data_IF_477519685805
#
_entry.id   IF_477519685805
#
_cell.length_a   1.000
_cell.length_b   1.000
_cell.length_c   1.000
_cell.angle_alpha   90.00
_cell.angle_beta   90.00
_cell.angle_gamma   90.00
#
_symmetry.space_group_name_H-M   'P 1'
#
loop_
_entity.id
_entity.type
_entity.pdbx_description
1 polymer ?
#
# COMPACT_ATOMS: atom_id res chain seq x y z
N UNK A 1 28.93 -38.55 -55.79
CA UNK A 1 29.48 -37.79 -54.57
C UNK A 1 29.13 -36.43 -54.33
N UNK A 2 29.08 -36.26 -52.75
CA UNK A 2 28.59 -34.43 -52.23
C UNK A 2 27.94 -33.84 -53.23
N UNK A 3 26.13 -33.78 -52.77
CA UNK A 3 25.49 -32.75 -52.60
C UNK A 3 26.27 -31.84 -51.43
N UNK A 4 25.74 -30.47 -51.95
CA UNK A 4 25.75 -29.20 -51.10
C UNK A 4 24.73 -28.47 -51.07
N UNK A 5 23.80 -28.63 -50.41
CA UNK A 5 22.58 -27.66 -50.67
C UNK A 5 23.10 -26.89 -49.41
N UNK A 6 23.45 -25.33 -50.07
CA UNK A 6 23.34 -24.21 -49.11
C UNK A 6 22.00 -24.14 -48.51
N UNK A 7 21.82 -24.68 -47.43
CA UNK A 7 20.62 -23.05 -46.44
C UNK A 7 20.80 -22.20 -46.03
N UNK A 8 20.63 -20.92 -47.22
CA UNK A 8 20.35 -19.76 -45.98
C UNK A 8 19.56 -19.86 -45.07
N UNK A 9 19.97 -19.82 -43.98
CA UNK A 9 19.32 -19.54 -42.68
C UNK A 9 19.13 -17.98 -42.78
N UNK A 10 17.97 -17.09 -43.35
CA UNK A 10 17.76 -16.27 -43.03
C UNK A 10 17.30 -15.82 -42.00
N UNK A 11 18.16 -15.33 -40.93
CA UNK A 11 17.76 -14.92 -39.40
C UNK A 11 16.53 -13.73 -39.99
N UNK A 12 15.67 -13.89 -39.45
CA UNK A 12 14.12 -12.97 -39.16
C UNK A 12 14.61 -12.56 -37.74
N UNK A 13 14.69 -11.12 -37.90
CA UNK A 13 15.07 -10.67 -36.81
C UNK A 13 13.46 -9.99 -36.00
N UNK A 14 13.30 -11.25 -34.87
CA UNK A 14 12.54 -11.03 -33.78
C UNK A 14 12.13 -9.25 -33.80
N UNK A 15 10.58 -9.30 -34.40
CA UNK A 15 10.27 -7.88 -34.52
C UNK A 15 9.46 -7.41 -32.85
N UNK A 16 10.22 -6.99 -31.99
CA UNK A 16 10.07 -5.81 -30.90
C UNK A 16 8.26 -6.58 -30.72
N UNK A 17 8.53 -7.33 -29.19
CA UNK A 17 7.69 -7.18 -28.23
C UNK A 17 7.34 -6.19 -27.77
N UNK A 18 6.32 -4.89 -28.40
CA UNK A 18 5.85 -3.82 -27.62
C UNK A 18 5.29 -4.04 -26.46
N UNK A 19 5.80 -4.32 -25.31
CA UNK A 19 5.77 -3.58 -24.28
C UNK A 19 5.08 -2.30 -23.85
N UNK A 20 3.65 -2.66 -24.19
CA UNK A 20 2.63 -1.94 -24.20
C UNK A 20 2.95 -1.53 -22.27
N UNK A 21 3.66 -0.79 -21.71
CA UNK A 21 3.67 -0.66 -20.28
C UNK A 21 2.49 0.07 -20.50
N UNK A 22 1.43 -0.05 -20.51
CA UNK A 22 0.28 0.76 -20.64
C UNK A 22 0.51 1.40 -18.64
N UNK A 23 1.05 2.80 -18.86
CA UNK A 23 1.74 3.04 -17.84
C UNK A 23 0.49 3.21 -16.94
N UNK A 24 1.50 2.66 -15.23
CA UNK A 24 0.61 2.33 -14.28
C UNK A 24 0.41 3.89 -13.71
N UNK A 25 0.57 4.98 -14.11
CA UNK A 25 0.54 6.26 -13.27
C UNK A 25 -0.86 6.45 -12.76
N UNK A 26 -2.10 5.79 -13.80
CA UNK A 26 -3.15 5.98 -12.54
C UNK A 26 -3.38 5.77 -11.26
N UNK A 27 -2.66 5.31 -11.36
CA UNK A 27 -2.72 4.21 -9.85
C UNK A 27 -2.11 5.44 -8.48
N UNK A 28 -1.62 6.34 -8.99
CA UNK A 28 -0.81 7.78 -8.44
C UNK A 28 -1.86 8.81 -8.75
N UNK A 29 -3.09 8.48 -9.11
CA UNK A 29 -3.84 9.77 -9.58
C UNK A 29 -5.48 9.37 -8.96
N UNK A 30 -6.30 10.20 -8.43
CA UNK A 30 -7.83 10.35 -8.54
C UNK A 30 -8.72 10.43 -9.77
N UNK A 31 -9.72 9.52 -9.78
CA UNK A 31 -10.58 9.48 -10.62
C UNK A 31 -10.54 10.93 -11.67
N UNK A 32 -10.32 11.16 -12.99
CA UNK A 32 -11.01 12.58 -13.26
C UNK A 32 -12.59 13.18 -12.95
N UNK A 33 -12.46 14.29 -12.49
CA UNK A 33 -13.69 14.93 -11.54
C UNK A 33 -15.24 14.65 -12.25
N UNK A 34 -15.10 14.32 -13.49
CA UNK A 34 -16.33 13.90 -14.21
C UNK A 34 -17.11 12.61 -14.05
N UNK A 35 -16.46 11.27 -13.38
CA UNK A 35 -16.66 10.26 -12.92
C UNK A 35 -17.79 9.95 -11.93
N UNK A 36 -16.98 10.95 -10.84
CA UNK A 36 -17.63 10.38 -9.12
C UNK A 36 -17.77 11.99 -8.53
N UNK A 37 -19.35 12.23 -7.46
CA UNK A 37 -18.90 12.74 -6.83
C UNK A 37 -18.14 13.28 -5.40
N UNK A 38 -17.62 14.11 -5.41
CA UNK A 38 -16.14 14.44 -4.65
C UNK A 38 -17.00 14.79 -3.11
N UNK A 39 -16.86 13.84 -2.25
CA UNK A 39 -17.75 14.71 -0.88
C UNK A 39 -17.10 14.06 0.06
N UNK A 40 -15.57 14.66 0.73
CA UNK A 40 -14.87 14.08 1.51
C UNK A 40 -15.59 13.75 3.00
N UNK A 41 -16.70 14.10 3.14
CA UNK A 41 -17.35 14.19 4.25
C UNK A 41 -17.97 12.75 4.53
N UNK A 42 -18.17 11.69 2.98
CA UNK A 42 -18.52 10.76 3.37
C UNK A 42 -17.52 9.03 3.64
N UNK A 43 -15.97 10.61 3.82
CA UNK A 43 -14.81 9.05 4.23
C UNK A 43 -14.52 9.88 5.58
N UNK A 44 -15.21 8.51 6.62
CA UNK A 44 -14.90 9.47 8.32
C UNK A 44 -13.14 9.72 8.42
N UNK A 45 -13.44 10.83 9.27
CA UNK A 45 -12.02 11.25 9.62
C UNK A 45 -11.74 10.16 10.79
N UNK A 46 -10.49 10.40 11.26
CA UNK A 46 -10.00 9.42 12.32
C UNK A 46 -9.16 8.33 11.99
N UNK A 47 -8.59 7.54 12.89
CA UNK A 47 -7.62 6.38 12.70
C UNK A 47 -7.68 5.25 11.76
N UNK A 48 -7.53 4.93 11.05
CA UNK A 48 -7.50 3.72 10.45
C UNK A 48 -6.80 2.77 10.68
N UNK A 49 -6.95 1.60 11.63
CA UNK A 49 -5.72 0.46 11.62
C UNK A 49 -5.62 -0.83 10.93
N UNK A 50 -4.16 -1.18 10.57
CA UNK A 50 -4.14 -2.60 10.13
C UNK A 50 -4.00 -3.60 10.89
N UNK A 51 -5.08 -4.19 10.62
CA UNK A 51 -4.78 -5.72 12.04
C UNK A 51 -3.94 -7.04 11.58
N UNK A 52 -2.50 -6.80 11.96
CA UNK A 52 -1.55 -7.87 11.25
C UNK A 52 -1.38 -8.58 13.06
N UNK A 53 -1.67 -9.84 12.99
CA UNK A 53 -1.26 -10.65 14.25
C UNK A 53 0.37 -10.55 14.46
N UNK A 54 0.67 -10.78 15.35
CA UNK A 54 1.79 -10.89 16.14
C UNK A 54 2.82 -12.32 15.78
N UNK A 55 3.67 -12.25 14.93
CA UNK A 55 4.38 -13.74 14.31
C UNK A 55 5.52 -13.83 15.07
N UNK A 56 5.47 -15.46 15.31
CA UNK A 56 6.75 -16.26 15.97
C UNK A 56 7.39 -17.07 14.43
N UNK A 57 9.02 -17.19 14.86
CA UNK A 57 9.65 -17.92 13.79
C UNK A 57 8.94 -19.64 14.10
N UNK A 58 8.82 -20.28 13.18
CA UNK A 58 8.40 -21.73 14.02
C UNK A 58 9.46 -22.30 14.85
N UNK A 59 9.47 -22.88 15.59
CA UNK A 59 10.71 -23.20 16.96
C UNK A 59 11.06 -22.21 17.65
N UNK A 60 11.12 -20.95 17.75
CA UNK A 60 11.39 -20.10 18.13
C UNK A 60 10.28 -19.95 19.73
N UNK A 61 10.22 -19.61 21.27
CA UNK A 61 10.24 -19.40 22.21
C UNK A 61 10.49 -18.28 22.41
N UNK A 62 11.12 -17.87 22.19
CA UNK A 62 11.64 -15.99 22.17
C UNK A 62 11.76 -14.91 21.61
N UNK A 63 11.51 -15.36 19.98
CA UNK A 63 11.36 -14.40 19.38
C UNK A 63 9.76 -13.92 18.58
N UNK A 64 9.79 -12.26 19.46
CA UNK A 64 8.25 -11.76 19.05
C UNK A 64 8.48 -10.74 17.94
N UNK A 65 7.96 -10.67 16.81
CA UNK A 65 7.80 -9.60 15.84
C UNK A 65 6.27 -9.15 15.94
N UNK A 66 6.07 -7.64 16.21
CA UNK A 66 5.03 -7.17 16.30
C UNK A 66 5.02 -5.55 15.40
N UNK A 67 4.11 -5.85 14.46
CA UNK A 67 4.04 -4.70 13.82
C UNK A 67 3.02 -4.13 13.82
N UNK A 68 2.64 -2.72 14.05
CA UNK A 68 1.41 -1.75 13.96
C UNK A 68 1.10 -0.99 12.85
N UNK A 69 0.14 -0.94 12.25
CA UNK A 69 -0.04 0.25 10.93
C UNK A 69 -1.36 1.07 11.58
N UNK A 70 -1.22 2.28 10.85
CA UNK A 70 -2.52 3.08 11.09
C UNK A 70 -2.23 4.71 10.71
N UNK A 71 -3.37 4.68 9.93
CA UNK A 71 -3.39 6.32 9.07
C UNK A 71 -4.31 6.46 9.87
N UNK A 72 -4.00 8.37 10.08
CA UNK A 72 -5.14 9.21 11.05
C UNK A 72 -5.43 10.21 9.98
N UNK A 73 -6.66 10.54 9.75
CA UNK A 73 -6.84 10.86 8.92
C UNK A 73 -7.71 12.37 9.26
N UNK A 74 -7.72 13.64 9.41
CA UNK A 74 -8.00 14.96 9.32
C UNK A 74 -8.79 15.52 8.60
N UNK A 75 -10.15 15.41 8.58
CA UNK A 75 -10.83 15.80 7.71
C UNK A 75 -11.12 17.39 7.63
N UNK A 76 -10.80 17.89 9.07
CA UNK A 76 -11.11 20.10 8.78
C UNK A 76 -9.78 20.67 7.63
N UNK A 77 -8.58 19.57 7.90
CA UNK A 77 -7.56 20.21 7.07
C UNK A 77 -7.00 19.68 5.82
N UNK A 78 -7.74 18.37 5.49
CA UNK A 78 -7.55 17.45 4.74
C UNK A 78 -5.80 17.15 4.35
N UNK A 79 -5.70 16.71 5.87
CA UNK A 79 -4.59 16.40 6.21
C UNK A 79 -4.24 14.84 7.06
N UNK A 80 -3.42 14.19 6.61
CA UNK A 80 -3.02 12.56 7.32
C UNK A 80 -1.59 12.20 7.97
N UNK A 81 -1.75 11.48 8.97
CA UNK A 81 -0.57 10.74 9.19
C UNK A 81 -0.69 9.59 8.98
N UNK A 82 0.62 8.72 8.59
CA UNK A 82 0.50 7.34 8.04
C UNK A 82 1.84 6.66 8.72
N UNK A 83 1.60 5.89 10.02
CA UNK A 83 2.53 4.83 10.71
C UNK A 83 2.79 4.43 10.55
N UNK A 84 3.83 3.22 10.92
CA UNK A 84 4.38 1.62 11.11
C UNK A 84 5.14 1.74 12.34
N UNK A 85 4.98 0.76 13.33
CA UNK A 85 5.92 0.55 14.33
C UNK A 85 6.21 -1.08 14.25
N UNK A 86 7.24 -1.49 14.03
CA UNK A 86 7.77 -2.34 14.00
C UNK A 86 8.56 -2.73 15.17
N UNK A 87 8.55 -3.33 16.14
CA UNK A 87 8.82 -4.64 17.35
C UNK A 87 9.07 -5.75 17.52
N UNK A 88 10.77 -6.00 17.48
CA UNK A 88 11.37 -7.36 17.20
C UNK A 88 12.05 -7.20 18.82
N UNK A 89 11.33 -8.91 19.29
CA UNK A 89 12.30 -9.20 20.78
C UNK A 89 12.72 -10.33 19.99
N UNK A 90 14.27 -10.75 20.28
CA UNK A 90 14.99 -11.52 20.58
C UNK A 90 15.71 -12.00 21.79
N UNK A 91 15.62 -13.40 22.48
CA UNK A 91 16.33 -13.28 23.63
C UNK A 91 16.42 -11.95 23.99
N UNK A 92 17.59 -11.43 24.38
CA UNK A 92 18.05 -10.32 25.22
C UNK A 92 18.07 -9.33 24.24
N UNK A 93 18.19 -9.06 22.64
CA UNK A 93 17.90 -8.03 22.03
C UNK A 93 15.99 -7.79 21.45
N UNK A 94 15.98 -6.43 21.88
CA UNK A 94 14.86 -5.58 21.81
C UNK A 94 15.01 -4.42 20.48
N UNK A 95 14.64 -4.10 19.63
CA UNK A 95 14.19 -3.61 18.43
C UNK A 95 13.23 -3.13 18.16
N UNK A 96 13.41 -1.53 18.11
CA UNK A 96 11.78 -0.56 17.58
C UNK A 96 12.50 -0.12 16.08
N UNK A 97 11.57 -0.26 15.02
CA UNK A 97 11.97 0.82 13.94
C UNK A 97 9.93 1.45 13.91
N UNK A 98 10.52 2.38 13.62
CA UNK A 98 8.79 3.58 13.43
C UNK A 98 9.36 3.98 12.18
N UNK A 99 8.22 4.25 10.83
CA UNK A 99 8.70 5.19 9.71
C UNK A 99 6.59 5.94 9.80
N UNK A 100 6.94 7.03 10.14
CA UNK A 100 5.76 7.64 9.77
C UNK A 100 6.40 9.06 8.47
N UNK A 101 4.79 8.80 8.17
CA UNK A 101 5.24 10.22 6.76
C UNK A 101 3.82 10.97 7.19
N UNK A 102 3.90 12.10 6.29
CA UNK A 102 2.86 13.26 6.75
C UNK A 102 2.16 13.91 5.30
N UNK A 103 1.57 14.25 4.94
CA UNK A 103 1.04 14.95 3.69
C UNK A 103 -0.94 15.16 3.41
N UNK A 104 -1.44 15.42 2.27
CA UNK A 104 -2.66 15.93 2.47
C UNK A 104 -3.30 14.67 1.64
N UNK A 105 -4.46 14.21 1.77
CA UNK A 105 -5.69 13.72 1.52
C UNK A 105 -6.22 14.62 0.59
N UNK A 106 -7.07 13.88 -0.58
CA UNK A 106 -7.91 13.86 -1.91
C UNK A 106 -8.91 12.43 -1.87
N UNK A 107 -10.02 12.99 -2.37
CA UNK A 107 -11.36 12.16 -2.34
C UNK A 107 -11.64 12.45 -3.64
N UNK A 108 -12.25 11.25 -4.76
CA UNK A 108 -12.92 11.33 -5.37
C UNK A 108 -13.86 10.45 -5.59
N UNK A 109 -14.93 10.40 -5.55
CA UNK A 109 -16.14 8.99 -4.70
C UNK A 109 -15.88 8.30 -3.59
N UNK A 110 -15.46 6.77 -3.92
CA UNK A 110 -14.87 6.18 -2.81
C UNK A 110 -13.30 6.00 -2.70
N UNK A 111 -12.70 6.57 -3.71
CA UNK A 111 -11.32 7.02 -4.31
C UNK A 111 -10.70 7.63 -2.78
N UNK A 112 -9.39 7.30 -2.35
CA UNK A 112 -8.60 8.27 -1.56
C UNK A 112 -7.23 8.27 -2.05
N UNK A 113 -6.57 9.41 -2.30
CA UNK A 113 -5.47 9.63 -2.64
C UNK A 113 -4.68 9.95 -1.79
N UNK A 114 -3.13 9.81 -1.14
CA UNK A 114 -2.82 9.94 -0.16
C UNK A 114 -1.40 10.85 -0.89
N UNK A 115 -1.29 11.78 -0.73
CA UNK A 115 0.01 12.82 -1.23
C UNK A 115 0.80 12.92 -0.20
N UNK A 116 2.25 12.27 0.21
CA UNK A 116 3.21 12.31 1.12
C UNK A 116 3.84 13.58 0.64
N UNK A 117 4.54 14.56 1.76
CA UNK A 117 5.25 15.63 1.70
C UNK A 117 6.57 15.41 2.45
N UNK A 118 6.39 14.02 3.51
CA UNK A 118 7.67 14.67 4.73
C UNK A 118 7.05 13.08 5.26
N UNK A 119 9.03 11.96 5.60
CA UNK A 119 8.62 11.18 5.95
C UNK A 119 9.78 11.10 6.77
N UNK A 120 9.96 10.21 8.02
CA UNK A 120 10.78 9.97 9.32
C UNK A 120 10.62 8.62 9.71
N UNK A 121 12.23 8.80 10.01
CA UNK A 121 12.32 7.00 10.32
C UNK A 121 13.14 6.56 11.47
N UNK A 122 12.67 6.10 11.87
CA UNK A 122 13.99 6.12 13.33
C UNK A 122 14.23 4.24 13.90
N UNK A 123 15.32 4.05 13.92
CA UNK A 123 15.73 2.85 14.70
C UNK A 123 16.23 2.98 15.75
N UNK A 124 16.01 2.02 16.91
CA UNK A 124 16.85 1.87 18.45
C UNK A 124 16.41 0.48 18.68
N UNK A 125 17.74 0.30 19.48
CA UNK A 125 17.99 -0.71 20.33
C UNK A 125 17.68 -0.67 21.66
N UNK A 126 17.10 -1.70 22.65
CA UNK A 126 16.59 -1.60 24.28
C UNK A 126 15.31 -0.32 24.41
N UNK A 127 15.83 -0.67 25.40
CA UNK A 127 14.39 0.10 26.12
C UNK A 127 14.65 1.84 25.94
N UNK A 128 15.00 2.29 25.13
CA UNK A 128 15.43 3.70 24.90
C UNK A 128 13.77 4.63 25.33
N UNK A 129 14.40 5.96 25.93
CA UNK A 129 13.32 6.68 26.68
C UNK A 129 13.22 7.95 24.65
N UNK A 130 11.99 8.79 25.25
CA UNK A 130 11.58 9.36 24.10
C UNK A 130 12.53 10.27 22.63
N UNK A 131 12.30 9.48 21.47
CA UNK A 131 12.33 9.95 20.35
C UNK A 131 11.89 11.12 19.73
N UNK A 132 12.93 12.09 18.77
CA UNK A 132 12.17 12.73 18.08
C UNK A 132 12.13 11.93 16.82
N UNK A 133 11.27 12.16 15.97
CA UNK A 133 11.75 11.67 14.64
C UNK A 133 11.99 13.12 13.26
N UNK A 134 12.44 12.61 12.91
CA UNK A 134 13.26 14.34 12.16
C UNK A 134 12.51 13.60 10.95
N UNK A 135 11.60 14.22 10.66
CA UNK A 135 11.20 14.47 9.26
C UNK A 135 11.71 15.26 7.72
N UNK A 136 12.05 14.34 6.83
CA UNK A 136 12.85 14.82 5.67
C UNK A 136 12.08 14.90 4.59
N UNK A 137 11.83 15.41 3.52
CA UNK A 137 11.00 16.21 2.28
C UNK A 137 11.46 14.53 1.30
N UNK A 138 9.78 14.02 1.17
CA UNK A 138 9.43 12.66 0.79
C UNK A 138 8.67 13.37 -0.08
N UNK A 139 8.48 12.67 -1.66
CA UNK A 139 7.41 12.52 -2.71
C UNK A 139 7.07 10.77 -3.17
N UNK A 140 5.82 10.61 -2.72
CA UNK A 140 4.71 9.57 -2.38
C UNK A 140 3.58 9.71 -2.36
N UNK A 141 2.78 9.05 -3.48
CA UNK A 141 1.46 9.54 -3.85
C UNK A 141 0.94 7.77 -3.75
N UNK A 142 0.16 7.39 -3.35
CA UNK A 142 -1.05 6.01 -3.27
C UNK A 142 -2.35 5.96 -3.25
N UNK A 143 -2.66 5.33 -4.12
CA UNK A 143 -4.21 5.57 -4.29
C UNK A 143 -5.12 4.21 -3.32
N UNK A 144 -6.02 4.45 -2.73
CA UNK A 144 -6.46 3.73 -1.42
C UNK A 144 -8.12 4.16 -2.23
N UNK A 145 -8.86 2.67 -1.37
CA UNK A 145 -10.29 2.73 -1.99
C UNK A 145 -10.89 2.36 -0.75
N UNK A 146 -11.89 3.49 -0.54
CA UNK A 146 -12.69 3.13 0.86
C UNK A 146 -13.94 2.46 0.58
N UNK A 147 -14.26 1.58 1.95
CA UNK A 147 -15.54 0.46 1.36
C UNK A 147 -16.28 1.28 2.66
N UNK A 148 -17.52 1.75 1.84
CA UNK A 148 -18.07 2.42 3.25
C UNK A 148 -19.02 1.27 4.23
N UNK A 149 -19.36 0.47 3.62
CA UNK A 149 -20.20 -0.51 4.60
C UNK A 149 -19.20 -1.38 5.33
N UNK A 150 -18.00 -1.60 5.15
CA UNK A 150 -16.85 -1.96 6.15
C UNK A 150 -15.84 -0.72 6.83
N UNK A 151 -16.40 0.07 6.24
CA UNK A 151 -15.68 1.17 6.83
C UNK A 151 -13.74 0.74 6.73
N UNK A 152 -13.17 0.30 5.81
CA UNK A 152 -12.07 0.04 5.27
C UNK A 152 -11.55 0.64 4.38
N UNK A 153 -10.25 0.87 4.42
CA UNK A 153 -9.44 1.89 3.38
C UNK A 153 -8.41 0.72 2.70
N UNK A 154 -8.48 0.71 1.32
CA UNK A 154 -7.78 -0.77 1.19
C UNK A 154 -6.63 -0.57 0.24
N UNK A 155 -5.38 0.16 0.37
CA UNK A 155 -4.55 0.50 -0.80
C UNK A 155 -4.06 -0.71 -2.03
N UNK A 156 -4.02 0.41 -3.38
CA UNK A 156 -4.30 -0.21 -4.73
C UNK A 156 -3.04 -1.24 -4.73
N UNK A 157 -1.71 -0.73 -3.65
CA UNK A 157 -0.46 -1.89 -4.15
C UNK A 157 -0.53 -1.95 -2.32
N UNK A 158 -0.46 -2.98 -2.28
CA UNK A 158 -0.03 -3.35 -0.54
C UNK A 158 1.58 -2.63 -0.34
N UNK A 159 1.91 -1.78 0.66
CA UNK A 159 2.86 -1.03 1.18
C UNK A 159 2.78 -1.27 2.79
N UNK A 160 3.92 -1.33 3.05
CA UNK A 160 3.94 -1.25 4.52
C UNK A 160 5.65 -0.52 4.88
N UNK A 161 5.19 0.73 5.92
CA UNK A 161 6.52 1.79 6.17
C UNK A 161 7.12 2.22 4.99
N UNK A 162 5.94 2.82 3.96
CA UNK A 162 6.31 3.19 2.68
C UNK A 162 7.35 2.18 1.71
N UNK A 163 7.33 0.86 1.82
CA UNK A 163 7.74 0.01 1.15
C UNK A 163 6.91 -0.40 0.48
N UNK A 164 6.51 -0.24 -0.86
CA UNK A 164 5.76 -0.98 -1.71
C UNK A 164 5.79 -2.43 -2.70
N UNK A 165 4.80 -2.88 -2.95
CA UNK A 165 4.79 -4.15 -3.71
C UNK A 165 4.26 -4.36 -4.96
N UNK A 166 4.67 -5.03 -5.64
CA UNK A 166 4.10 -5.05 -7.09
C UNK A 166 2.32 -5.64 -7.31
N UNK A 167 1.72 -5.97 -5.84
CA UNK A 167 0.83 -6.60 -6.29
C UNK A 167 -0.38 -5.69 -4.92
N UNK A 168 -1.93 -6.48 -5.17
CA UNK A 168 -2.88 -5.35 -4.07
C UNK A 168 -4.06 -5.60 -4.72
N UNK A 169 -4.62 -5.07 -4.02
CA UNK A 169 -5.89 -4.27 -5.05
C UNK A 169 -6.28 -4.30 -6.06
N UNK A 170 -4.97 -3.86 -6.73
CA UNK A 170 -4.51 -3.65 -8.60
C UNK A 170 -5.21 -4.47 -9.30
N UNK A 171 -4.44 -5.86 -8.83
CA UNK A 171 -4.87 -6.98 -8.97
C UNK A 171 -6.33 -7.69 -10.00
N UNK A 172 -7.15 -7.55 -8.84
CA UNK A 172 -8.79 -7.11 -9.08
C UNK A 172 -9.34 -6.06 -10.35
N UNK A 173 -8.76 -5.08 -10.60
CA UNK A 173 -8.94 -4.52 -11.96
C UNK A 173 -8.41 -4.31 -13.24
N UNK A 174 -9.53 -4.38 -13.80
CA UNK A 174 -9.13 -4.90 -15.07
C UNK A 174 -9.17 -3.44 -15.87
N UNK A 175 -10.14 -2.54 -15.36
CA UNK A 175 -9.99 -1.00 -16.39
C UNK A 175 -9.75 -0.12 -15.01
N UNK A 176 -8.85 1.22 -15.26
CA UNK A 176 -8.69 2.10 -14.23
C UNK A 176 -10.06 2.37 -13.75
N UNK A 177 -9.79 2.29 -12.62
CA UNK A 177 -11.09 2.85 -11.67
C UNK A 177 -12.77 2.57 -11.42
N UNK A 178 -12.50 0.95 -12.43
CA UNK A 178 -13.63 0.76 -12.50
C UNK A 178 -13.82 -0.40 -11.84
N UNK A 179 -15.21 -0.10 -10.70
CA UNK A 179 -15.46 -0.96 -9.68
C UNK A 179 -16.19 -2.33 -10.00
N UNK A 180 -16.12 -2.85 -10.73
CA UNK A 180 -16.87 -4.45 -11.14
C UNK A 180 -17.06 -5.15 -10.43
N UNK A 181 -17.52 -6.68 -10.92
CA UNK A 181 -17.65 -7.55 -9.96
C UNK A 181 -16.26 -8.26 -9.51
N UNK A 182 -15.62 -7.85 -10.82
CA UNK A 182 -13.93 -8.84 -10.24
C UNK A 182 -13.86 -7.68 -9.05
N UNK A 183 -13.81 -6.61 -9.15
CA UNK A 183 -12.81 -5.47 -8.50
C UNK A 183 -13.46 -5.52 -6.76
N UNK A 184 -15.04 -6.10 -6.54
CA UNK A 184 -15.69 -6.08 -5.71
C UNK A 184 -15.64 -7.51 -4.97
N UNK A 185 -15.56 -8.51 -5.68
CA UNK A 185 -14.66 -9.79 -5.05
C UNK A 185 -13.55 -9.58 -4.40
N UNK A 186 -12.27 -9.34 -5.44
CA UNK A 186 -10.87 -9.14 -4.80
C UNK A 186 -10.88 -7.74 -3.42
N UNK A 187 -11.65 -6.59 -3.74
CA UNK A 187 -12.11 -6.26 -2.42
C UNK A 187 -12.64 -6.40 -0.95
N UNK A 188 -13.40 -7.61 -0.92
CA UNK A 188 -14.55 -8.63 -0.39
C UNK A 188 -13.28 -9.48 0.34
N UNK A 189 -12.39 -10.24 -0.57
CA UNK A 189 -11.20 -11.01 -0.04
C UNK A 189 -10.41 -10.38 0.95
N UNK A 190 -10.05 -9.21 0.82
CA UNK A 190 -9.37 -8.43 1.71
C UNK A 190 -9.66 -8.28 3.36
N UNK A 191 -11.06 -8.60 3.60
CA UNK A 191 -11.98 -8.51 4.45
C UNK A 191 -11.61 -9.84 5.41
N UNK A 192 -11.12 -11.15 4.47
CA UNK A 192 -10.95 -12.49 5.56
C UNK A 192 -10.10 -12.44 5.93
N UNK A 193 -9.70 -13.42 6.93
CA UNK A 193 -8.60 -13.39 8.45
C UNK A 193 -7.22 -13.56 7.61
N UNK A 194 -7.62 -14.10 6.35
CA UNK A 194 -5.86 -14.31 5.84
C UNK A 194 -5.37 -13.02 5.21
N UNK A 195 -6.42 -12.49 5.07
CA UNK A 195 -6.25 -11.43 3.69
C UNK A 195 -6.00 -9.89 4.61
N UNK A 196 -6.53 -9.53 5.77
CA UNK A 196 -6.96 -8.43 6.80
C UNK A 196 -5.77 -7.62 6.88
N UNK A 197 -4.44 -8.14 6.90
CA UNK A 197 -3.43 -7.67 7.05
C UNK A 197 -3.03 -6.09 5.85
N UNK A 198 -3.91 -6.20 4.52
CA UNK A 198 -3.88 -5.55 3.44
C UNK A 198 -4.87 -4.68 3.64
N UNK A 199 -5.61 -4.24 4.48
CA UNK A 199 -6.72 -3.25 4.18
C UNK A 199 -6.93 -2.54 5.94
N UNK A 200 -7.01 -1.68 5.79
CA UNK A 200 -7.08 -0.55 7.36
C UNK A 200 -8.26 -0.34 7.42
N UNK A 201 -8.54 -0.54 9.02
CA UNK A 201 -9.97 -0.56 9.29
C UNK A 201 -10.57 0.29 10.24
N UNK A 202 -11.29 1.10 10.04
CA UNK A 202 -11.83 2.45 10.80
C UNK A 202 -11.95 1.86 12.35
N UNK A 203 -10.77 2.31 13.26
CA UNK A 203 -11.18 2.38 14.60
C UNK A 203 -11.74 3.87 15.08
N UNK A 204 -13.12 3.68 15.91
CA UNK A 204 -13.69 4.98 16.30
C UNK A 204 -13.25 5.41 17.65
#
# INVERSE_FOLDING_TARGET
MSSKNNIEFKFVPFIFLILLECSTSWIRALPPNSILETNPEKIPGGTFVRNRPERSHINTLFYKNVVQEKILLNPESLTFEKSMKREVKDKNEYTTHIVSGRGKYSVSGNWVLLETYEKGEVFFQGNSETFQIEYLPFDHKLLYHHDPSTKTLVPLLYESGYQEKKYGLLDGIHEPYLEDRYFQISRKNFLKKEFQFHAYFYQP
#
